data_IF_341279840964
#
_entry.id   IF_341279840964
#
_cell.length_a   1.000
_cell.length_b   1.000
_cell.length_c   1.000
_cell.angle_alpha   90.00
_cell.angle_beta   90.00
_cell.angle_gamma   90.00
#
_symmetry.space_group_name_H-M   'P 1'
#
loop_
_entity.id
_entity.type
_entity.pdbx_description
1 polymer ?
#
# COMPACT_ATOMS: atom_id res chain seq x y z
N UNK A 1 -20.65 20.78 11.78
CA UNK A 1 -19.31 19.70 11.82
C UNK A 1 -19.32 18.50 12.42
N UNK A 2 -18.78 17.16 12.35
CA UNK A 2 -19.11 15.86 12.78
C UNK A 2 -17.38 15.63 13.41
N UNK A 3 -17.09 15.20 14.08
CA UNK A 3 -15.90 13.94 14.18
C UNK A 3 -15.80 12.82 14.21
N UNK A 4 -15.65 11.81 13.39
CA UNK A 4 -15.37 10.40 13.14
C UNK A 4 -14.50 9.74 13.58
N UNK A 5 -14.76 8.59 14.30
CA UNK A 5 -13.96 7.02 14.43
C UNK A 5 -13.83 6.23 13.75
N UNK A 6 -12.54 5.62 13.54
CA UNK A 6 -13.01 3.87 12.34
C UNK A 6 -12.04 2.62 12.79
N UNK A 7 -12.86 2.15 13.35
CA UNK A 7 -12.11 0.44 13.47
C UNK A 7 -11.42 0.12 12.19
N UNK A 8 -10.35 0.04 11.80
CA UNK A 8 -10.15 -0.95 10.85
C UNK A 8 -9.79 -2.11 10.96
N UNK A 9 -10.00 -3.33 10.17
CA UNK A 9 -9.24 -4.83 10.16
C UNK A 9 -8.69 -4.96 8.56
N UNK A 10 -7.29 -5.60 8.76
CA UNK A 10 -6.99 -6.14 7.56
C UNK A 10 -7.66 -7.56 7.38
N UNK A 11 -7.91 -7.97 5.63
CA UNK A 11 -7.58 -9.62 5.80
C UNK A 11 -6.53 -10.04 5.68
N UNK A 12 -6.73 -11.07 6.14
CA UNK A 12 -5.18 -11.77 5.96
C UNK A 12 -5.03 -12.41 4.69
N UNK A 13 -3.30 -12.04 3.69
CA UNK A 13 -3.39 -12.36 2.79
C UNK A 13 -2.81 -14.12 3.13
N UNK A 14 -3.19 -15.29 2.52
CA UNK A 14 -2.53 -15.79 2.51
C UNK A 14 -0.87 -16.46 2.02
N UNK A 15 0.12 -16.87 2.64
CA UNK A 15 0.74 -17.29 2.17
C UNK A 15 1.60 -17.62 1.05
N UNK A 16 0.43 -18.10 0.43
CA UNK A 16 0.80 -18.89 -1.08
C UNK A 16 0.44 -17.99 -2.10
N UNK A 17 -0.31 -16.81 -1.49
CA UNK A 17 -0.71 -15.63 -2.50
C UNK A 17 0.83 -14.31 -2.68
N UNK A 18 1.54 -14.74 -1.73
CA UNK A 18 2.49 -13.59 -1.43
C UNK A 18 3.71 -14.73 -2.16
N UNK A 19 4.11 -16.41 -1.88
CA UNK A 19 4.67 -16.82 -2.97
C UNK A 19 4.58 -16.66 -4.27
N UNK A 20 3.20 -16.62 -4.83
CA UNK A 20 2.80 -16.53 -6.04
C UNK A 20 3.10 -15.23 -6.70
N UNK A 21 3.12 -14.13 -6.26
CA UNK A 21 3.60 -12.46 -6.41
C UNK A 21 4.77 -12.86 -6.28
N UNK A 22 5.97 -12.86 -5.73
CA UNK A 22 7.21 -13.31 -5.62
C UNK A 22 7.71 -13.88 -6.71
N UNK A 23 7.28 -15.56 -6.79
CA UNK A 23 7.57 -16.11 -8.08
C UNK A 23 7.50 -15.25 -9.61
N UNK A 24 6.38 -14.77 -9.70
CA UNK A 24 6.61 -13.74 -11.07
C UNK A 24 7.17 -12.57 -11.12
N UNK A 25 7.71 -12.33 -10.09
CA UNK A 25 8.38 -11.40 -9.86
C UNK A 25 9.98 -11.29 -10.22
N UNK A 26 10.13 -12.54 -10.20
CA UNK A 26 11.56 -13.90 -9.99
C UNK A 26 11.76 -14.32 -11.37
N UNK A 27 10.40 -14.27 -12.10
CA UNK A 27 9.90 -14.78 -13.22
C UNK A 27 10.71 -13.46 -14.29
N UNK A 28 10.26 -12.40 -13.87
CA UNK A 28 10.14 -11.37 -14.49
C UNK A 28 11.45 -10.51 -15.07
N UNK A 29 12.36 -11.09 -13.37
CA UNK A 29 13.85 -10.43 -12.70
C UNK A 29 14.75 -10.96 -14.31
N UNK A 30 14.24 -12.50 -14.52
CA UNK A 30 15.30 -13.74 -15.55
C UNK A 30 14.79 -13.16 -16.71
N UNK A 31 13.48 -12.91 -17.08
CA UNK A 31 13.21 -12.79 -18.58
C UNK A 31 14.02 -10.95 -19.11
N UNK A 32 14.09 -10.44 -17.85
CA UNK A 32 15.01 -8.92 -18.57
C UNK A 32 16.56 -9.15 -18.48
N UNK A 33 17.13 -10.37 -17.24
CA UNK A 33 18.35 -10.85 -17.59
C UNK A 33 18.68 -11.33 -18.85
N UNK A 34 17.54 -12.04 -19.46
CA UNK A 34 17.64 -12.65 -20.68
C UNK A 34 17.55 -11.68 -22.24
N UNK A 35 17.43 -10.36 -21.40
CA UNK A 35 17.38 -9.45 -22.79
C UNK A 35 15.96 -8.58 -22.83
N UNK A 36 14.76 -9.40 -22.35
CA UNK A 36 13.30 -8.87 -22.62
C UNK A 36 13.36 -7.44 -21.92
N UNK A 37 12.56 -6.32 -22.88
CA UNK A 37 12.31 -4.90 -21.96
C UNK A 37 11.72 -4.91 -20.77
N UNK A 38 12.47 -4.58 -19.72
CA UNK A 38 11.62 -3.54 -18.25
C UNK A 38 10.30 -3.22 -18.79
N UNK A 39 9.92 -2.53 -19.39
CA UNK A 39 9.65 -1.38 -19.72
C UNK A 39 7.98 -2.34 -20.59
N UNK A 40 8.79 -2.93 -21.32
CA UNK A 40 7.21 -4.17 -21.60
C UNK A 40 6.26 -5.31 -20.54
N UNK A 41 7.07 -5.49 -20.00
CA UNK A 41 6.60 -6.19 -18.97
C UNK A 41 5.65 -5.47 -18.30
N UNK A 42 6.58 -4.02 -17.48
CA UNK A 42 5.65 -3.37 -16.71
C UNK A 42 4.40 -2.56 -17.37
N UNK A 43 4.36 -2.37 -18.89
CA UNK A 43 2.89 -2.26 -19.74
C UNK A 43 2.38 -3.52 -19.54
N UNK A 44 2.73 -5.05 -19.41
CA UNK A 44 2.06 -5.85 -19.39
C UNK A 44 1.08 -5.93 -18.20
N UNK A 45 2.42 -6.28 -17.23
CA UNK A 45 1.75 -6.96 -15.83
C UNK A 45 1.85 -6.16 -14.88
N UNK A 46 2.44 -4.94 -14.69
CA UNK A 46 2.65 -3.95 -13.45
C UNK A 46 1.02 -4.42 -13.62
N UNK A 47 0.25 -3.39 -12.05
CA UNK A 47 -1.14 -3.72 -11.06
C UNK A 47 -0.56 -1.70 -10.74
N UNK A 48 0.93 -1.11 -10.33
CA UNK A 48 0.62 0.12 -10.87
C UNK A 48 -0.39 0.65 -11.92
N UNK A 49 -0.97 1.26 -11.78
CA UNK A 49 -1.57 1.54 -13.16
C UNK A 49 -1.18 3.64 -13.36
N UNK A 50 -0.76 4.13 -12.61
CA UNK A 50 -0.49 5.32 -12.83
C UNK A 50 1.14 5.06 -13.34
N UNK A 51 1.78 4.57 -13.67
CA UNK A 51 2.65 4.39 -14.64
C UNK A 51 2.99 3.44 -15.44
N UNK A 52 2.21 1.82 -15.39
CA UNK A 52 2.58 1.07 -15.69
C UNK A 52 2.59 1.09 -17.87
N UNK A 53 1.57 2.49 -18.21
CA UNK A 53 1.35 2.66 -19.17
C UNK A 53 2.39 3.35 -19.63
N UNK A 54 3.69 4.19 -19.03
CA UNK A 54 4.31 4.85 -19.04
C UNK A 54 6.03 3.81 -18.82
N UNK A 55 5.24 2.26 -18.90
CA UNK A 55 6.62 1.21 -18.74
C UNK A 55 7.06 1.09 -17.34
N UNK A 56 6.26 1.55 -16.81
CA UNK A 56 6.44 1.35 -15.42
C UNK A 56 7.37 2.84 -14.54
N UNK A 57 7.54 4.17 -15.42
CA UNK A 57 8.68 5.13 -15.01
C UNK A 57 7.84 5.97 -14.01
N UNK A 58 8.65 6.08 -13.06
CA UNK A 58 8.80 7.06 -12.08
C UNK A 58 9.69 7.87 -12.15
N UNK A 59 9.28 9.19 -12.39
CA UNK A 59 9.84 10.53 -12.58
C UNK A 59 10.54 10.82 -11.44
N UNK A 60 11.96 11.44 -11.96
CA UNK A 60 12.77 12.41 -10.96
C UNK A 60 12.05 12.33 -9.73
N UNK A 61 12.29 11.65 -8.61
CA UNK A 61 11.91 11.99 -7.12
C UNK A 61 13.09 11.71 -6.02
N UNK A 62 13.18 12.71 -4.73
CA UNK A 62 13.97 12.61 -3.90
C UNK A 62 13.47 11.57 -2.89
N UNK A 63 14.24 11.22 -1.83
CA UNK A 63 13.76 9.83 -1.08
C UNK A 63 12.87 10.10 -0.41
N UNK A 64 12.67 11.23 0.13
CA UNK A 64 11.39 11.63 1.14
C UNK A 64 9.69 11.81 0.13
N UNK A 65 9.70 11.58 -0.93
CA UNK A 65 8.90 11.62 -2.28
C UNK A 65 8.01 10.11 -2.29
N UNK A 66 9.20 9.25 -1.79
CA UNK A 66 8.83 7.68 -2.53
C UNK A 66 9.02 7.00 -0.86
N UNK A 67 8.10 5.54 -0.86
CA UNK A 67 7.76 4.52 -0.41
C UNK A 67 9.41 4.42 0.56
N UNK A 68 9.47 4.47 2.04
CA UNK A 68 10.65 3.89 2.34
C UNK A 68 11.47 2.79 1.72
N UNK A 69 10.69 1.80 1.94
CA UNK A 69 11.39 0.41 1.72
C UNK A 69 11.56 0.77 -0.10
N UNK A 70 10.61 1.12 -0.84
CA UNK A 70 11.22 1.33 -2.28
C UNK A 70 12.20 2.63 -2.05
N UNK A 71 12.66 3.60 -1.76
CA UNK A 71 13.34 4.32 -1.61
C UNK A 71 14.91 3.50 -1.16
N UNK A 72 14.84 3.03 0.24
CA UNK A 72 16.01 2.04 0.41
C UNK A 72 17.01 1.45 -0.72
N UNK A 73 15.81 0.37 -1.47
CA UNK A 73 16.44 -0.29 -2.73
C UNK A 73 16.78 0.48 -3.72
N UNK A 74 15.55 1.33 -4.47
CA UNK A 74 15.89 1.91 -5.25
C UNK A 74 17.27 3.03 -5.28
N UNK A 75 17.80 3.97 -4.28
CA UNK A 75 18.72 4.57 -4.05
C UNK A 75 20.04 3.90 -3.71
N UNK A 76 20.03 2.47 -3.96
CA UNK A 76 21.35 1.83 -3.54
C UNK A 76 21.52 1.06 -4.66
N UNK A 77 20.39 1.08 -5.92
CA UNK A 77 20.70 1.07 -7.04
C UNK A 77 22.42 1.57 -7.73
N UNK A 78 22.99 1.30 -8.53
CA UNK A 78 24.44 1.58 -9.60
C UNK A 78 24.08 1.48 -10.61
N UNK A 79 23.52 0.13 -11.43
CA UNK A 79 23.98 -0.43 -12.63
C UNK A 79 22.16 -0.07 -13.33
N UNK A 80 21.90 0.33 -14.26
CA UNK A 80 20.89 0.45 -14.93
C UNK A 80 20.10 -0.98 -15.29
N UNK A 81 21.15 -1.71 -15.61
CA UNK A 81 21.43 -2.98 -17.16
C UNK A 81 20.06 -4.08 -15.64
N UNK A 82 20.72 -3.61 -14.48
CA UNK A 82 20.00 -4.92 -13.14
C UNK A 82 18.93 -4.59 -12.46
N UNK A 83 18.04 -5.38 -12.68
CA UNK A 83 16.97 -5.15 -11.77
C UNK A 83 17.14 -5.86 -10.44
N UNK A 84 16.34 -4.66 -9.50
CA UNK A 84 16.68 -5.03 -7.58
C UNK A 84 16.27 -7.00 -7.21
N UNK A 85 16.45 -6.88 -6.34
CA UNK A 85 15.23 -7.57 -5.68
C UNK A 85 14.52 -7.44 -5.20
N UNK A 86 13.09 -8.29 -4.71
CA UNK A 86 11.64 -7.77 -4.25
C UNK A 86 12.23 -7.04 -3.26
N UNK A 87 11.25 -6.02 -3.27
CA UNK A 87 10.58 -4.89 -2.11
C UNK A 87 9.73 -4.90 -1.73
N UNK A 88 9.23 -5.39 -0.59
CA UNK A 88 7.67 -5.10 -0.21
C UNK A 88 7.39 -3.58 0.41
N UNK A 89 6.15 -2.77 -0.13
CA UNK A 89 5.67 -1.92 0.62
C UNK A 89 4.38 -1.73 0.76
N UNK A 90 3.86 -0.68 2.01
CA UNK A 90 2.13 -1.02 1.54
C UNK A 90 1.70 -0.91 0.74
N UNK A 91 1.87 -0.27 -0.89
CA UNK A 91 1.37 -1.37 -2.12
C UNK A 91 1.51 -2.34 -2.44
N UNK A 92 2.20 -2.94 -2.50
CA UNK A 92 2.57 -4.53 -2.19
C UNK A 92 3.96 -4.60 -2.86
N UNK A 93 4.42 -5.69 -3.87
CA UNK A 93 5.66 -6.46 -3.86
C UNK A 93 5.95 -5.45 -5.75
N UNK A 94 7.42 -5.04 -4.90
CA UNK A 94 8.11 -4.44 -6.36
C UNK A 94 9.08 -5.04 -6.85
N UNK A 95 9.50 -5.20 -8.02
CA UNK A 95 11.03 -5.21 -8.78
C UNK A 95 11.16 -3.58 -9.25
N UNK A 96 12.52 -2.84 -9.16
CA UNK A 96 12.82 -2.04 -9.56
C UNK A 96 14.08 -1.92 -10.80
N UNK A 97 13.73 -1.01 -11.56
CA UNK A 97 15.51 -0.81 -12.69
C UNK A 97 15.52 1.16 -12.10
N UNK A 98 16.72 1.60 -12.17
CA UNK A 98 17.36 2.16 -12.22
C UNK A 98 17.06 2.90 -14.09
N UNK A 99 16.87 3.96 -13.99
CA UNK A 99 17.20 4.93 -15.26
C UNK A 99 18.49 5.58 -15.17
N UNK A 100 18.22 6.24 -14.39
CA UNK A 100 19.10 7.59 -14.26
C UNK A 100 18.98 8.10 -13.30
N UNK A 101 20.15 8.92 -12.36
CA UNK A 101 20.83 9.49 -10.70
C UNK A 101 20.80 11.08 -11.27
N UNK A 102 20.18 11.75 -10.91
CA UNK A 102 20.48 13.33 -10.79
C UNK A 102 20.79 13.94 -9.24
N UNK A 103 21.86 14.08 -8.85
CA UNK A 103 22.36 14.55 -7.15
C UNK A 103 21.72 13.55 -6.33
N UNK A 104 20.69 14.19 -5.58
CA UNK A 104 19.46 13.69 -5.07
C UNK A 104 18.60 13.07 -5.09
N UNK A 105 18.01 13.20 -6.49
CA UNK A 105 17.09 12.55 -7.31
C UNK A 105 17.56 11.24 -7.88
N UNK A 106 16.61 10.11 -7.83
CA UNK A 106 16.72 9.09 -9.12
C UNK A 106 15.10 9.25 -10.00
N UNK A 107 15.58 8.42 -11.05
CA UNK A 107 14.60 8.15 -12.13
C UNK A 107 14.59 6.25 -12.01
N UNK A 108 13.42 5.90 -11.86
CA UNK A 108 13.05 4.72 -12.11
C UNK A 108 12.15 4.09 -12.79
N UNK A 109 12.15 2.33 -13.04
CA UNK A 109 11.38 1.60 -13.32
C UNK A 109 10.79 1.31 -12.32
N UNK A 110 9.25 0.60 -12.30
CA UNK A 110 9.01 -0.37 -11.14
C UNK A 110 7.77 -1.54 -12.18
N UNK A 111 8.13 -2.62 -11.85
CA UNK A 111 6.80 -3.60 -11.99
C UNK A 111 6.12 -3.55 -10.00
N UNK A 112 4.52 -3.83 -9.98
CA UNK A 112 4.28 -3.62 -8.56
C UNK A 112 3.42 -4.68 -9.00
N UNK A 113 3.02 -5.70 -8.82
CA UNK A 113 2.13 -7.04 -7.95
C UNK A 113 1.52 -6.60 -6.78
N UNK A 114 0.37 -6.86 -6.60
CA UNK A 114 -0.36 -7.52 -5.10
C UNK A 114 -0.73 -9.18 -5.01
N UNK A 115 -0.94 -9.41 -3.76
CA UNK A 115 -1.35 -10.39 -3.06
C UNK A 115 -2.64 -10.18 -3.80
N UNK A 116 -3.43 -11.40 -3.81
CA UNK A 116 -4.82 -11.56 -4.10
C UNK A 116 -5.24 -11.88 -3.08
N UNK A 117 -6.60 -10.88 -2.88
CA UNK A 117 -7.14 -11.37 -1.01
C UNK A 117 -8.42 -12.12 -1.55
N UNK A 118 -8.19 -13.55 -0.90
CA UNK A 118 -9.98 -14.30 -1.03
C UNK A 118 -11.00 -13.48 -0.40
N UNK A 119 -12.07 -13.89 -1.35
CA UNK A 119 -13.27 -13.11 -0.33
C UNK A 119 -13.69 -13.60 0.66
N UNK A 120 -13.29 -15.31 0.85
CA UNK A 120 -13.40 -16.04 2.33
C UNK A 120 -12.51 -14.81 3.83
N UNK A 121 -11.22 -14.47 3.07
CA UNK A 121 -10.39 -13.91 3.83
C UNK A 121 -11.15 -12.31 4.26
N UNK A 122 -11.96 -11.44 3.35
CA UNK A 122 -12.38 -10.69 3.15
C UNK A 122 -13.91 -10.53 4.09
N UNK A 123 -14.12 -11.92 3.88
CA UNK A 123 -15.63 -11.95 4.78
C UNK A 123 -15.39 -12.34 6.55
N UNK A 124 -14.09 -12.48 6.73
CA UNK A 124 -13.71 -13.16 7.52
C UNK A 124 -13.31 -11.64 8.56
N UNK A 125 -12.26 -10.52 7.12
CA UNK A 125 -12.03 -9.40 8.09
C UNK A 125 -13.59 -8.47 8.53
N UNK A 126 -14.55 -8.77 7.45
CA UNK A 126 -16.45 -8.37 7.91
C UNK A 126 -16.72 -8.94 9.10
N UNK A 127 -16.28 -9.89 9.21
CA UNK A 127 -17.25 -10.75 10.41
C UNK A 127 -16.58 -10.61 11.94
N UNK A 128 -15.19 -9.98 11.68
CA UNK A 128 -14.33 -9.71 12.87
C UNK A 128 -14.66 -8.31 13.21
N UNK A 129 -15.05 -7.45 12.17
CA UNK A 129 -15.71 -5.96 12.49
C UNK A 129 -17.33 -6.11 13.18
N UNK A 130 -17.96 -7.13 12.28
CA UNK A 130 -19.26 -6.69 13.06
C UNK A 130 -19.06 -7.40 14.93
N UNK A 131 -18.68 -8.32 14.74
CA UNK A 131 -18.33 -8.84 16.21
C UNK A 131 -18.21 -8.03 17.23
N UNK A 132 -16.94 -6.82 17.02
CA UNK A 132 -16.35 -5.82 17.14
C UNK A 132 -17.67 -4.58 17.67
N UNK A 133 -18.17 -4.31 16.25
CA UNK A 133 -19.83 -3.45 16.62
C UNK A 133 -20.29 -3.56 17.51
N UNK A 134 -20.62 -5.19 17.48
CA UNK A 134 -21.58 -5.79 18.57
C UNK A 134 -21.36 -5.81 20.03
N UNK A 135 -20.18 -6.00 20.10
CA UNK A 135 -19.63 -5.79 21.92
C UNK A 135 -19.88 -4.64 22.01
N UNK A 136 -19.36 -3.60 21.07
CA UNK A 136 -19.62 -1.95 21.41
C UNK A 136 -20.88 -1.31 21.52
N UNK A 137 -21.87 -1.99 20.84
CA UNK A 137 -23.38 -1.87 21.00
C UNK A 137 -23.88 -2.32 22.71
N UNK A 138 -23.17 -3.64 22.80
CA UNK A 138 -23.69 -3.90 24.32
C UNK A 138 -22.67 -3.71 25.54
N UNK A 139 -21.83 -2.62 25.13
CA UNK A 139 -21.27 -2.10 26.60
C UNK A 139 -20.39 -3.28 27.22
N UNK A 140 -19.82 -3.83 26.18
CA UNK A 140 -18.54 -4.41 27.01
C UNK A 140 -17.47 -3.53 26.98
N UNK A 141 -17.41 -2.59 25.94
CA UNK A 141 -16.21 -1.66 26.03
C UNK A 141 -16.80 -0.65 25.11
N UNK A 142 -15.87 0.48 25.53
CA UNK A 142 -16.51 1.55 24.45
C UNK A 142 -15.71 1.29 23.44
N UNK A 143 -16.10 2.41 22.31
CA UNK A 143 -15.53 2.63 20.62
C UNK A 143 -14.11 2.84 20.88
N UNK A 144 -13.67 3.90 21.83
CA UNK A 144 -12.19 4.34 22.14
C UNK A 144 -11.39 2.93 22.49
N UNK A 145 -12.01 2.68 23.36
CA UNK A 145 -10.76 1.41 23.69
C UNK A 145 -10.87 0.56 22.87
N UNK A 146 -11.88 0.15 21.95
CA UNK A 146 -11.48 -0.94 20.52
C UNK A 146 -10.95 -0.41 19.51
N UNK A 147 -10.76 0.98 19.63
CA UNK A 147 -10.07 1.69 18.16
C UNK A 147 -8.64 1.77 18.97
N UNK A 148 -8.24 1.30 19.87
CA UNK A 148 -7.14 1.84 20.45
C UNK A 148 -6.02 0.52 21.14
N UNK A 149 -6.92 -0.67 21.43
CA UNK A 149 -6.11 -2.07 20.71
C UNK A 149 -6.48 -3.29 20.16
N UNK A 150 -7.89 -2.62 18.92
CA UNK A 150 -7.86 -3.86 18.00
C UNK A 150 -8.09 -2.88 16.73
N UNK A 151 -8.13 -1.57 16.59
CA UNK A 151 -7.85 -1.19 14.86
C UNK A 151 -6.60 -1.59 14.61
N UNK A 152 -6.17 -1.82 13.53
CA UNK A 152 -5.29 -2.17 12.49
C UNK A 152 -4.33 -1.07 12.13
N UNK A 153 -5.35 0.18 11.78
CA UNK A 153 -4.62 1.71 11.71
C UNK A 153 -4.29 2.23 12.71
N UNK A 154 -2.83 2.54 11.73
CA UNK A 154 -1.39 3.00 12.44
C UNK A 154 -1.57 4.47 12.41
N UNK A 155 -2.67 5.19 11.90
CA UNK A 155 -2.70 6.56 11.79
C UNK A 155 -3.98 6.77 12.98
N UNK A 156 -4.65 6.40 13.34
CA UNK A 156 -5.84 6.76 14.00
C UNK A 156 -5.62 5.88 15.21
N UNK A 157 -5.19 5.14 15.42
CA UNK A 157 -5.26 3.92 16.59
C UNK A 157 -4.62 4.57 17.88
N UNK A 158 -3.76 5.39 17.57
CA UNK A 158 -2.89 6.09 19.00
C UNK A 158 -3.58 7.01 19.48
N UNK A 159 -4.72 7.65 18.61
CA UNK A 159 -5.66 8.78 18.83
C UNK A 159 -7.28 8.55 19.05
N UNK A 160 -7.23 6.89 19.50
CA UNK A 160 -8.72 6.31 19.95
C UNK A 160 -9.68 5.95 18.45
N UNK A 161 -8.86 6.43 17.21
CA UNK A 161 -9.45 5.77 16.31
C UNK A 161 -10.50 7.06 15.04
N UNK A 162 -9.79 8.48 16.00
CA UNK A 162 -10.32 9.91 15.21
C UNK A 162 -9.44 9.78 13.90
N UNK A 163 -10.23 10.43 12.87
CA UNK A 163 -9.61 10.90 12.07
C UNK A 163 -9.26 12.44 12.04
N UNK A 164 -8.00 12.62 11.22
CA UNK A 164 -7.48 13.50 11.59
C UNK A 164 -8.00 14.31 10.21
N UNK A 165 -8.49 15.32 9.81
CA UNK A 165 -9.08 16.50 8.78
C UNK A 165 -7.61 16.77 8.04
N UNK A 166 -7.54 16.82 6.82
CA UNK A 166 -6.10 16.86 6.45
C UNK A 166 -6.15 18.66 5.96
N UNK A 167 -7.24 19.01 5.95
CA UNK A 167 -7.36 20.53 5.56
C UNK A 167 -7.19 21.34 6.61
N UNK A 168 -7.81 21.26 7.87
CA UNK A 168 -7.53 22.12 8.95
C UNK A 168 -7.00 21.23 10.14
N UNK A 169 -6.34 20.65 9.72
CA UNK A 169 -5.29 19.65 10.82
C UNK A 169 -6.05 19.54 12.02
N UNK A 170 -7.19 19.39 12.14
CA UNK A 170 -8.17 19.23 13.06
C UNK A 170 -8.53 17.95 13.20
N UNK A 171 -10.05 17.31 14.25
CA UNK A 171 -10.39 16.22 13.90
C UNK A 171 -11.93 16.46 13.25
N UNK A 172 -12.16 17.62 12.71
CA UNK A 172 -13.72 17.89 12.74
C UNK A 172 -13.84 18.10 11.36
N UNK A 173 -14.81 17.89 10.38
CA UNK A 173 -15.25 18.48 9.77
C UNK A 173 -16.68 18.41 9.22
N UNK A 174 -16.96 18.97 7.74
CA UNK A 174 -18.16 19.43 7.23
C UNK A 174 -18.35 17.86 6.89
N UNK A 175 -19.87 17.67 6.30
CA UNK A 175 -20.47 16.53 5.67
C UNK A 175 -19.99 16.67 4.68
N UNK A 176 -19.62 17.58 3.82
CA UNK A 176 -18.78 17.04 2.44
C UNK A 176 -17.37 16.50 2.12
N UNK A 177 -16.84 16.93 3.32
CA UNK A 177 -15.72 16.79 3.18
C UNK A 177 -14.86 15.22 3.63
N UNK A 178 -16.36 14.39 3.83
CA UNK A 178 -15.95 13.53 4.33
C UNK A 178 -16.13 12.15 3.24
N UNK A 179 -15.19 11.31 3.13
CA UNK A 179 -15.23 10.18 2.09
C UNK A 179 -16.45 9.87 1.84
N UNK A 180 -17.55 9.53 0.76
CA UNK A 180 -18.88 9.30 0.34
C UNK A 180 -19.21 7.94 1.65
N UNK A 181 -17.95 6.77 1.21
CA UNK A 181 -18.68 5.68 2.29
C UNK A 181 -18.98 5.76 3.50
N UNK A 182 -18.08 7.59 4.19
CA UNK A 182 -18.19 7.33 5.35
C UNK A 182 -19.38 8.59 6.04
N UNK A 183 -19.88 9.05 4.82
CA UNK A 183 -20.72 10.37 5.03
C UNK A 183 -22.58 9.48 5.19
N UNK A 184 -22.55 8.50 4.59
CA UNK A 184 -24.12 7.69 4.57
C UNK A 184 -24.67 7.31 5.88
#
# INVERSE_FOLDING_TARGET
QVEVQIITQQPKVPLEEIEDVKRRLREYTDRVNKGESFSMLARLYSEDRGSAMRGGEIEFSGRGMLDPAYANVAFNLQDPSKVSKIVESEYGFHIIQLIEKRGDRIKTRHILLKPHIPEEALAAGCARLDSIADDIRNNKFSFEEAASVLSQDKDTRNNHGLLPNPNTNTSRFEMQELPPEIAK
#
